data_IF_873610192492
#
_entry.id   IF_873610192492
#
_cell.length_a   1.000
_cell.length_b   1.000
_cell.length_c   1.000
_cell.angle_alpha   90.00
_cell.angle_beta   90.00
_cell.angle_gamma   90.00
#
_symmetry.space_group_name_H-M   'P 1'
#
loop_
_entity.id
_entity.type
_entity.pdbx_description
1 polymer ?
#
# COMPACT_ATOMS: atom_id res chain seq x y z
N UNK A 1 6.37 -5.09 -33.69
CA UNK A 1 5.42 -4.83 -32.86
C UNK A 1 5.05 -5.94 -31.78
N UNK A 2 5.76 -5.32 -30.20
CA UNK A 2 5.76 -6.46 -29.13
C UNK A 2 4.37 -6.00 -28.86
N UNK A 3 4.10 -6.86 -28.16
CA UNK A 3 2.90 -7.52 -27.49
C UNK A 3 3.35 -6.46 -25.81
N UNK A 4 2.63 -5.61 -25.56
CA UNK A 4 1.97 -5.55 -24.26
C UNK A 4 1.09 -5.32 -23.65
N UNK A 5 0.75 -6.88 -23.39
CA UNK A 5 -0.07 -7.62 -22.33
C UNK A 5 0.71 -7.14 -20.94
N UNK A 6 -0.40 -5.63 -20.90
CA UNK A 6 0.16 -5.34 -19.58
C UNK A 6 -1.22 -5.98 -18.81
N UNK A 7 -0.74 -7.10 -18.03
CA UNK A 7 -1.53 -7.55 -16.79
C UNK A 7 -2.44 -6.74 -16.08
N UNK A 8 -2.95 -6.59 -15.88
CA UNK A 8 -3.97 -5.50 -15.53
C UNK A 8 -4.20 -6.16 -13.76
N UNK A 9 -3.00 -6.10 -13.24
CA UNK A 9 -3.03 -6.56 -11.52
C UNK A 9 -4.55 -5.65 -10.87
N UNK A 10 -5.03 -6.74 -10.95
CA UNK A 10 -6.52 -6.38 -10.34
C UNK A 10 -6.39 -6.26 -8.52
N UNK A 11 -5.87 -5.04 -8.09
CA UNK A 11 -5.58 -4.43 -6.53
C UNK A 11 -6.80 -5.55 -5.63
N UNK A 12 -8.13 -5.52 -6.28
CA UNK A 12 -8.96 -6.23 -4.84
C UNK A 12 -9.28 -7.76 -4.86
N UNK A 13 -7.99 -8.46 -5.46
CA UNK A 13 -7.65 -9.83 -5.13
C UNK A 13 -6.32 -9.36 -4.44
N UNK A 14 -5.47 -8.55 -4.28
CA UNK A 14 -4.52 -8.83 -3.57
C UNK A 14 -4.38 -7.60 -2.03
N UNK A 15 -5.28 -7.05 -2.04
CA UNK A 15 -5.75 -5.97 -1.39
C UNK A 15 -7.27 -6.15 -0.64
N UNK A 16 -7.23 -5.91 0.40
CA UNK A 16 -8.68 -5.79 1.41
C UNK A 16 -9.13 -4.52 0.94
N UNK A 17 -10.56 -4.03 0.98
CA UNK A 17 -10.17 -2.59 0.39
C UNK A 17 -11.19 -1.99 1.70
N UNK A 18 -10.96 -0.98 2.87
CA UNK A 18 -11.64 -0.86 3.43
C UNK A 18 -12.45 0.39 3.16
N UNK A 19 -13.58 0.49 2.97
CA UNK A 19 -14.96 2.02 2.45
C UNK A 19 -14.45 1.79 0.74
N UNK A 20 -14.67 0.72 0.51
CA UNK A 20 -14.23 0.64 -1.57
C UNK A 20 -15.06 0.98 -1.89
N UNK A 21 -15.63 2.04 -2.16
CA UNK A 21 -16.10 3.28 -2.58
C UNK A 21 -15.39 4.12 -2.62
N UNK A 22 -14.54 5.12 -1.48
CA UNK A 22 -13.36 6.04 -1.51
C UNK A 22 -11.86 5.58 -2.14
N UNK A 23 -11.64 4.14 -1.91
CA UNK A 23 -10.38 3.78 -2.29
C UNK A 23 -10.72 3.90 -4.34
N UNK A 24 -11.85 3.26 -4.62
CA UNK A 24 -12.01 3.36 -5.89
C UNK A 24 -12.21 4.89 -6.30
N UNK A 25 -13.02 5.59 -6.31
CA UNK A 25 -12.97 6.80 -6.23
C UNK A 25 -11.46 7.85 -6.36
N UNK A 26 -10.34 7.08 -4.93
CA UNK A 26 -9.54 7.69 -5.23
C UNK A 26 -8.14 7.50 -6.17
N UNK A 27 -8.52 5.86 -6.36
CA UNK A 27 -7.64 5.39 -7.75
C UNK A 27 -8.13 5.79 -8.97
N UNK A 28 -9.27 5.83 -8.98
CA UNK A 28 -9.68 6.67 -10.44
C UNK A 28 -9.27 7.97 -10.81
N UNK A 29 -8.85 8.82 -9.86
CA UNK A 29 -7.62 9.94 -10.06
C UNK A 29 -6.40 10.00 -10.43
N UNK A 30 -6.20 8.66 -9.75
CA UNK A 30 -4.69 8.66 -9.95
C UNK A 30 -3.86 7.37 -10.50
N UNK A 31 -4.07 7.07 -11.61
CA UNK A 31 -3.98 5.89 -12.55
C UNK A 31 -2.65 5.32 -12.77
N UNK A 32 -1.97 6.02 -12.03
CA UNK A 32 -0.04 5.88 -11.69
C UNK A 32 0.00 4.94 -10.55
N UNK A 33 -1.16 4.62 -9.40
CA UNK A 33 -0.74 4.15 -8.24
C UNK A 33 -0.96 2.56 -8.37
N UNK A 34 -1.62 2.17 -9.28
CA UNK A 34 -2.19 1.08 -9.35
C UNK A 34 -0.96 0.03 -9.45
N UNK A 35 -0.04 0.26 -10.73
CA UNK A 35 1.11 -0.39 -11.15
C UNK A 35 2.25 -0.58 -9.75
N UNK A 36 2.42 0.76 -9.04
CA UNK A 36 2.49 0.77 -7.76
C UNK A 36 2.16 -0.32 -6.86
N UNK A 37 1.18 0.14 -6.51
CA UNK A 37 0.02 -0.78 -5.43
C UNK A 37 0.62 -2.41 -5.55
N UNK A 38 0.78 -2.70 -7.00
CA UNK A 38 0.71 -4.12 -6.96
C UNK A 38 2.37 -4.44 -6.75
N UNK A 39 3.49 -3.64 -7.25
CA UNK A 39 4.78 -3.64 -6.74
C UNK A 39 4.85 -3.81 -4.93
N UNK A 40 4.15 -2.61 -4.75
CA UNK A 40 3.90 -2.48 -3.06
C UNK A 40 3.72 -3.53 -2.36
N UNK A 41 2.65 -4.40 -2.57
CA UNK A 41 2.08 -5.73 -2.69
C UNK A 41 3.29 -6.57 -2.61
N UNK A 42 3.93 -6.73 -3.49
CA UNK A 42 4.86 -8.34 -3.96
C UNK A 42 6.25 -7.68 -2.74
N UNK A 43 6.74 -6.52 -2.13
CA UNK A 43 7.43 -6.06 -1.56
C UNK A 43 6.83 -6.19 -0.08
N UNK A 44 5.78 -5.98 0.23
CA UNK A 44 5.50 -6.24 1.77
C UNK A 44 5.14 -7.49 1.92
N UNK A 45 4.56 -8.12 1.13
CA UNK A 45 4.80 -9.94 1.27
C UNK A 45 5.98 -10.81 1.53
N UNK A 46 7.42 -10.10 1.18
CA UNK A 46 8.51 -10.10 1.80
C UNK A 46 8.95 -10.53 2.88
N UNK A 47 8.54 -9.51 3.51
CA UNK A 47 8.74 -8.89 4.85
C UNK A 47 7.70 -9.35 5.89
N UNK A 48 6.03 -9.13 5.68
CA UNK A 48 5.01 -9.87 6.18
C UNK A 48 4.35 -10.94 5.42
N UNK A 49 4.86 -12.27 5.40
CA UNK A 49 4.19 -13.47 4.37
C UNK A 49 3.16 -13.66 4.57
N UNK A 50 2.56 -13.46 6.01
CA UNK A 50 1.20 -14.21 6.63
C UNK A 50 0.24 -12.71 6.87
N UNK A 51 0.49 -11.62 6.52
CA UNK A 51 -0.31 -10.19 7.25
C UNK A 51 -1.19 -10.12 5.67
N UNK A 52 -2.92 -9.52 6.40
CA UNK A 52 -3.41 -9.18 5.37
C UNK A 52 -3.15 -7.71 4.95
N UNK A 53 -3.21 -7.71 3.92
CA UNK A 53 -2.80 -6.15 3.69
C UNK A 53 -4.30 -5.24 3.02
N UNK A 54 -4.85 -3.65 3.50
CA UNK A 54 -6.08 -3.62 3.68
C UNK A 54 -5.12 -1.73 3.06
N UNK A 55 -6.31 -1.51 1.96
CA UNK A 55 -6.20 -0.23 1.12
C UNK A 55 -7.18 0.37 2.29
N UNK A 56 -6.92 1.61 2.12
CA UNK A 56 -7.72 2.60 3.04
C UNK A 56 -7.65 3.91 2.72
N UNK A 57 -8.39 4.80 2.26
CA UNK A 57 -8.34 6.00 1.96
C UNK A 57 -8.18 7.01 3.68
N UNK A 58 -7.35 7.69 3.97
CA UNK A 58 -7.63 8.38 5.24
C UNK A 58 -7.51 9.84 4.87
N UNK A 59 -8.12 10.56 5.71
CA UNK A 59 -8.05 12.13 5.72
C UNK A 59 -6.89 12.46 6.78
N UNK A 60 -6.26 13.36 6.48
CA UNK A 60 -5.37 14.22 7.61
C UNK A 60 -6.13 14.88 8.29
N UNK A 61 -6.39 14.87 9.27
CA UNK A 61 -6.92 16.12 10.45
C UNK A 61 -6.20 17.26 10.16
N UNK A 62 -5.13 17.51 9.77
CA UNK A 62 -4.36 18.39 10.17
C UNK A 62 -5.01 20.05 8.73
N UNK A 63 -4.66 19.38 7.78
CA UNK A 63 -4.86 19.33 6.65
C UNK A 63 -6.15 19.60 5.35
N UNK A 64 -6.95 18.28 5.86
CA UNK A 64 -8.00 17.84 5.54
C UNK A 64 -7.84 16.97 3.58
N UNK A 65 -6.53 17.06 3.68
CA UNK A 65 -6.16 16.35 2.87
C UNK A 65 -6.57 14.69 2.67
N UNK A 66 -7.02 13.86 1.42
CA UNK A 66 -7.08 12.40 1.88
C UNK A 66 -5.81 11.65 1.05
N UNK A 67 -5.49 10.85 1.65
CA UNK A 67 -4.03 9.83 1.60
C UNK A 67 -4.88 8.37 1.46
N UNK A 68 -3.93 7.57 0.58
CA UNK A 68 -4.20 6.41 0.46
C UNK A 68 -2.92 5.90 1.69
N UNK A 69 -3.49 4.28 2.46
CA UNK A 69 -3.10 4.20 3.31
C UNK A 69 -3.08 2.79 3.11
N UNK A 70 -1.90 2.06 3.02
CA UNK A 70 -2.14 0.51 2.93
C UNK A 70 -1.23 0.23 4.48
N UNK A 71 -2.43 -0.33 5.19
CA UNK A 71 -2.32 -1.35 6.51
C UNK A 71 -2.13 -2.60 5.93
N UNK A 72 -0.64 -2.91 6.94
CA UNK A 72 -0.35 -4.39 7.25
C UNK A 72 -0.98 -5.31 8.27
N UNK A 73 -2.05 -5.46 8.33
CA UNK A 73 -2.53 -6.36 9.17
C UNK A 73 -1.85 -7.70 9.69
N UNK A 74 -1.24 -7.66 10.67
CA UNK A 74 0.02 -8.75 11.11
C UNK A 74 -0.35 -9.00 12.61
N UNK A 75 0.27 -10.52 12.66
CA UNK A 75 -0.11 -11.27 13.94
C UNK A 75 1.74 -11.43 14.95
N UNK A 76 2.36 -10.29 14.08
CA UNK A 76 3.97 -10.16 14.29
C UNK A 76 3.77 -9.78 16.14
N UNK A 77 4.50 -9.67 16.54
CA UNK A 77 5.02 -8.99 17.93
C UNK A 77 5.42 -6.92 17.54
N UNK A 78 4.97 -6.29 18.20
CA UNK A 78 4.67 -5.21 17.35
C UNK A 78 6.27 -5.02 17.19
N UNK A 79 7.42 -5.33 17.81
CA UNK A 79 8.90 -4.95 17.78
C UNK A 79 9.20 -5.55 16.70
N UNK A 80 9.07 -7.05 16.63
CA UNK A 80 9.08 -7.64 15.11
C UNK A 80 8.54 -6.62 13.92
N UNK A 81 7.64 -6.19 14.45
CA UNK A 81 6.53 -5.69 13.21
C UNK A 81 7.32 -4.60 12.93
N UNK A 82 7.56 -3.30 13.76
CA UNK A 82 8.33 -2.30 13.42
C UNK A 82 9.59 -2.75 13.00
N UNK A 83 10.43 -3.54 13.29
CA UNK A 83 11.69 -4.26 12.12
C UNK A 83 11.61 -4.20 11.10
N UNK A 84 10.85 -5.57 11.08
CA UNK A 84 10.25 -5.60 9.40
C UNK A 84 9.94 -4.55 8.87
N UNK A 85 9.16 -3.17 9.08
CA UNK A 85 8.87 -2.37 8.75
C UNK A 85 10.02 -1.52 8.29
N UNK A 86 10.82 -0.85 9.33
CA UNK A 86 12.01 -0.19 9.30
C UNK A 86 13.19 -1.22 8.32
N UNK A 87 13.07 -2.42 7.92
CA UNK A 87 14.05 -3.30 7.06
C UNK A 87 13.27 -2.56 5.83
N UNK A 88 11.93 -3.22 5.47
CA UNK A 88 11.49 -2.50 4.44
C UNK A 88 11.30 -1.18 4.03
N UNK A 89 10.89 0.01 4.63
CA UNK A 89 11.39 1.72 4.33
C UNK A 89 12.99 1.38 4.18
N UNK A 90 14.13 0.66 4.74
CA UNK A 90 15.22 1.61 4.18
C UNK A 90 15.87 0.69 2.89
N UNK A 91 15.22 -0.81 2.39
CA UNK A 91 15.52 -1.77 1.67
C UNK A 91 14.50 -1.11 0.13
N UNK A 92 13.75 -0.37 0.12
CA UNK A 92 12.60 -0.18 -0.86
C UNK A 92 12.01 1.27 -1.00
N UNK A 93 11.15 1.10 0.37
CA UNK A 93 9.98 2.84 0.94
C UNK A 93 10.87 4.01 0.08
N UNK A 94 11.85 4.08 0.99
CA UNK A 94 12.07 5.45 0.89
C UNK A 94 13.17 5.97 -0.40
N UNK A 95 13.26 4.99 -0.79
CA UNK A 95 13.51 5.17 -3.00
C UNK A 95 12.77 5.41 -3.74
N UNK A 96 11.43 4.43 -3.59
CA UNK A 96 10.39 3.93 -4.49
C UNK A 96 8.91 5.00 -3.79
N UNK A 97 9.22 5.68 -3.04
CA UNK A 97 7.99 6.67 -2.51
C UNK A 97 8.54 8.31 -2.84
N UNK A 98 9.34 8.63 -3.55
CA UNK A 98 9.99 9.90 -4.32
C UNK A 98 9.14 10.32 -5.51
N UNK A 99 8.48 9.42 -5.97
CA UNK A 99 8.09 9.58 -6.78
C UNK A 99 6.29 9.82 -6.92
N UNK A 100 6.30 9.30 -5.99
CA UNK A 100 4.37 9.09 -5.30
C UNK A 100 4.18 10.34 -4.46
N UNK A 101 4.89 11.46 -3.97
CA UNK A 101 4.70 11.91 -2.94
C UNK A 101 3.73 11.32 -1.68
N UNK A 102 3.28 12.65 -0.72
CA UNK A 102 2.03 11.95 0.62
C UNK A 102 0.62 11.67 -0.44
N UNK A 103 0.91 10.99 -1.48
CA UNK A 103 -0.45 10.37 -2.12
C UNK A 103 -0.63 9.12 -1.45
N UNK A 104 0.12 8.13 -0.91
CA UNK A 104 0.48 6.88 -0.23
C UNK A 104 1.29 6.69 0.84
N UNK A 105 1.06 5.48 1.66
CA UNK A 105 1.89 5.54 3.24
C UNK A 105 2.03 4.08 3.34
N UNK A 106 2.46 3.56 4.24
CA UNK A 106 2.39 1.94 4.64
C UNK A 106 2.39 1.40 6.15
N UNK A 107 1.72 1.24 6.67
CA UNK A 107 1.43 1.67 8.33
C UNK A 107 0.98 -0.18 8.75
N UNK A 108 1.90 -0.36 9.72
CA UNK A 108 1.85 -1.89 10.38
C UNK A 108 0.22 -1.65 11.61
N UNK A 109 -1.05 -2.13 11.39
CA UNK A 109 -2.09 -2.13 11.92
C UNK A 109 -2.15 -3.43 12.84
N UNK A 110 -2.61 -3.59 14.50
CA UNK A 110 -2.77 -4.80 15.42
C UNK A 110 -4.03 -4.65 15.73
N UNK A 111 -4.31 -6.07 16.20
CA UNK A 111 -5.72 -6.44 16.52
C UNK A 111 -5.55 -6.27 17.92
#
# INVERSE_FOLDING_TARGET
>A
MRDLKTSQVNLSEIYTFRRPSEVVDFLSNKSSLAPFLAEAYDRIVEYFPSATLILEVVTDPEDNQKELVVFIHTTLSPNEAFTSLDALDRTWWLDASLGIGESLCIHVEFE
#
